data_IF_548785981493
#
_entry.id   IF_548785981493
#
_cell.length_a   1.000
_cell.length_b   1.000
_cell.length_c   1.000
_cell.angle_alpha   90.00
_cell.angle_beta   90.00
_cell.angle_gamma   90.00
#
_symmetry.space_group_name_H-M   'P 1'
#
loop_
_entity.id
_entity.type
_entity.pdbx_description
1 polymer ?
#
# COMPACT_ATOMS: atom_id res chain seq x y z
N UNK A 1 3.93 14.00 -1.67
CA UNK A 1 2.62 13.10 -2.03
C UNK A 1 2.09 11.98 -1.08
N UNK A 2 2.89 10.98 -0.47
CA UNK A 2 2.73 9.92 0.31
C UNK A 2 2.93 10.81 1.81
N UNK A 3 3.40 11.51 2.03
CA UNK A 3 3.48 11.83 3.58
C UNK A 3 1.86 12.59 3.66
N UNK A 4 1.77 13.20 2.65
CA UNK A 4 0.08 13.61 2.93
C UNK A 4 -0.98 12.59 2.77
N UNK A 5 -0.78 11.38 2.36
CA UNK A 5 -1.48 10.23 2.33
C UNK A 5 -2.03 9.47 3.53
N UNK A 6 -0.37 9.76 4.39
CA UNK A 6 -0.21 9.23 5.76
C UNK A 6 -0.77 10.02 6.95
N UNK A 7 -1.17 11.23 6.32
CA UNK A 7 -1.45 12.01 7.72
C UNK A 7 -3.18 11.89 7.59
N UNK A 8 -3.31 11.34 6.70
CA UNK A 8 -5.16 11.02 6.78
C UNK A 8 -5.19 9.52 7.52
N UNK A 9 -4.27 8.75 7.24
CA UNK A 9 -4.47 7.96 8.32
C UNK A 9 -4.34 7.92 9.45
N UNK A 10 -3.51 9.07 9.91
CA UNK A 10 -3.17 9.74 11.66
C UNK A 10 -4.46 9.99 12.32
N UNK A 11 -5.52 11.26 10.92
CA UNK A 11 -6.54 11.37 11.58
C UNK A 11 -7.23 9.94 11.88
N UNK A 12 -7.68 9.62 10.91
CA UNK A 12 -8.17 8.12 10.92
C UNK A 12 -7.60 7.18 12.41
N UNK A 13 -6.48 7.27 12.94
CA UNK A 13 -6.51 6.69 13.99
C UNK A 13 -6.60 7.34 15.30
N UNK A 14 -6.67 9.01 15.24
CA UNK A 14 -6.89 9.91 16.41
C UNK A 14 -7.94 9.38 16.38
N UNK A 15 -9.58 9.37 15.53
CA UNK A 15 -10.51 9.05 15.62
C UNK A 15 -11.08 7.58 16.05
N UNK A 16 -10.37 6.70 16.23
CA UNK A 16 -10.54 5.18 16.65
C UNK A 16 -10.05 4.87 17.87
N UNK A 17 -8.22 5.68 17.79
CA UNK A 17 -8.02 5.61 19.29
C UNK A 17 -7.47 7.02 20.29
N UNK A 18 -8.51 7.91 20.12
CA UNK A 18 -8.34 8.74 20.80
C UNK A 18 -6.87 9.43 21.38
N UNK A 19 -6.94 9.64 22.09
CA UNK A 19 -5.75 10.40 23.31
C UNK A 19 -4.68 9.18 23.29
N UNK A 20 -5.22 7.67 22.46
CA UNK A 20 -3.85 6.73 22.86
C UNK A 20 -2.78 7.02 22.05
N UNK A 21 -2.98 7.96 20.73
CA UNK A 21 -2.41 8.00 19.83
C UNK A 21 -2.01 9.31 20.12
N UNK A 22 -2.42 10.22 20.81
CA UNK A 22 -2.47 11.69 20.95
C UNK A 22 -0.67 11.80 21.96
N UNK A 23 -0.37 13.36 22.13
CA UNK A 23 0.91 13.99 22.45
C UNK A 23 0.50 13.41 24.12
N UNK A 24 -0.61 13.22 25.18
CA UNK A 24 -0.39 12.83 26.30
C UNK A 24 0.01 11.75 26.57
N UNK A 25 0.53 10.62 25.67
CA UNK A 25 1.00 9.53 25.96
C UNK A 25 2.21 9.66 26.31
N UNK A 26 3.12 10.60 24.99
CA UNK A 26 4.32 10.67 25.21
C UNK A 26 4.55 11.69 26.78
N UNK A 27 3.73 12.44 27.16
CA UNK A 27 3.82 12.87 28.85
C UNK A 27 3.66 12.04 29.64
N UNK A 28 2.75 10.82 29.41
CA UNK A 28 2.31 9.99 30.42
C UNK A 28 3.07 8.59 30.81
N UNK A 29 4.06 8.52 29.66
CA UNK A 29 4.77 7.37 29.41
C UNK A 29 6.45 7.95 29.30
N UNK A 30 6.61 9.06 30.18
CA UNK A 30 8.10 9.79 29.62
C UNK A 30 8.84 9.54 28.62
N UNK A 31 8.04 9.55 27.53
CA UNK A 31 8.78 9.77 26.00
C UNK A 31 8.16 8.67 25.66
N UNK A 32 8.30 7.65 25.80
CA UNK A 32 7.26 6.00 25.37
C UNK A 32 6.30 5.93 25.26
N UNK A 33 5.93 7.31 24.51
CA UNK A 33 4.20 7.19 24.23
C UNK A 33 3.66 6.93 22.71
N UNK A 34 4.53 6.72 22.30
CA UNK A 34 5.07 6.09 20.79
C UNK A 34 4.79 4.38 21.26
N UNK A 35 2.92 4.13 21.38
CA UNK A 35 2.19 2.84 20.94
C UNK A 35 2.25 2.16 19.52
N UNK A 36 3.22 1.13 18.94
CA UNK A 36 3.57 0.68 18.22
C UNK A 36 2.11 -0.10 17.53
N UNK A 37 1.30 -0.59 18.66
CA UNK A 37 -0.28 -1.46 17.77
C UNK A 37 -1.13 -0.10 17.43
N UNK A 38 -0.91 0.94 17.52
CA UNK A 38 -2.44 1.97 17.33
C UNK A 38 -1.24 3.09 16.60
N UNK A 39 -0.22 3.14 16.39
CA UNK A 39 0.08 4.15 15.33
C UNK A 39 0.29 2.92 13.81
N UNK A 40 0.81 1.81 14.00
CA UNK A 40 1.09 0.88 12.46
C UNK A 40 0.86 0.63 12.35
N UNK A 41 -0.79 -0.36 13.07
CA UNK A 41 -1.22 -1.08 12.37
C UNK A 41 -2.69 -0.42 11.91
N UNK A 42 -3.07 0.50 12.39
CA UNK A 42 -3.56 1.35 11.38
C UNK A 42 -3.41 1.89 10.27
N UNK A 43 -2.36 2.10 10.16
CA UNK A 43 -1.53 2.60 9.05
C UNK A 43 -1.59 1.30 7.73
N UNK A 44 -1.13 0.73 8.14
CA UNK A 44 -1.25 -0.42 7.01
C UNK A 44 -2.28 -0.84 6.77
N UNK A 45 -3.82 -1.24 7.81
CA UNK A 45 -5.30 -1.01 7.53
C UNK A 45 -5.58 -0.22 6.64
N UNK A 46 -4.90 1.74 6.53
CA UNK A 46 -5.62 2.36 5.56
C UNK A 46 -4.67 1.92 4.38
N UNK A 47 -3.42 1.56 4.55
CA UNK A 47 -2.80 1.37 2.80
C UNK A 47 -3.25 0.41 1.98
N UNK A 48 -3.59 -0.95 2.63
CA UNK A 48 -4.13 -1.73 2.10
C UNK A 48 -5.70 -1.71 1.57
N UNK A 49 -6.27 -0.92 2.25
CA UNK A 49 -7.73 -0.41 1.95
C UNK A 49 -7.52 0.58 0.65
N UNK A 50 -6.46 1.73 0.98
CA UNK A 50 -6.30 2.50 -0.34
C UNK A 50 -6.32 2.15 -1.55
N UNK A 51 -5.15 0.58 -1.21
CA UNK A 51 -4.54 -0.03 -2.28
C UNK A 51 -5.67 -0.90 -3.07
N UNK A 52 -6.65 -1.43 -2.48
CA UNK A 52 -7.97 -2.22 -3.03
C UNK A 52 -8.72 -1.27 -3.78
N UNK A 53 -9.15 -0.11 -2.99
CA UNK A 53 -9.89 0.65 -3.70
C UNK A 53 -9.29 1.16 -5.39
N UNK A 54 -8.20 1.25 -5.44
CA UNK A 54 -7.20 1.67 -6.43
C UNK A 54 -7.07 1.01 -7.23
N UNK A 55 -7.19 -0.45 -7.20
CA UNK A 55 -7.62 -1.80 -7.91
C UNK A 55 -9.03 -1.80 -8.31
N UNK A 56 -9.51 -1.54 -7.69
CA UNK A 56 -11.26 -1.47 -8.08
C UNK A 56 -12.06 -0.72 -9.11
N UNK A 57 -11.35 0.69 -8.77
CA UNK A 57 -11.46 1.23 -9.85
C UNK A 57 -11.02 1.32 -11.27
N UNK A 58 -9.38 0.50 -11.15
CA UNK A 58 -8.64 0.25 -12.14
C UNK A 58 -7.83 1.21 -12.74
N UNK A 59 -7.29 1.82 -11.71
CA UNK A 59 -5.99 3.37 -11.52
C UNK A 59 -5.10 2.43 -11.49
N UNK A 60 -4.90 1.01 -10.57
CA UNK A 60 -3.52 -0.05 -10.85
C UNK A 60 -3.16 -0.14 -12.05
N UNK A 61 -4.46 -0.91 -12.68
CA UNK A 61 -4.37 -1.33 -14.23
C UNK A 61 -3.72 -0.55 -15.24
N UNK A 62 -4.04 1.25 -15.16
CA UNK A 62 -3.43 2.05 -15.50
C UNK A 62 -1.81 2.14 -15.83
N UNK A 63 -1.49 2.08 -14.09
CA UNK A 63 -0.28 2.11 -13.90
C UNK A 63 0.55 0.99 -13.97
N UNK A 64 0.21 -0.28 -13.95
CA UNK A 64 0.92 -1.38 -14.69
C UNK A 64 1.03 -1.40 -15.91
N UNK A 65 -0.04 -1.31 -16.70
CA UNK A 65 0.33 -0.82 -18.36
C UNK A 65 1.41 0.39 -18.40
N UNK A 66 1.48 1.20 -17.95
CA UNK A 66 2.55 1.93 -18.43
C UNK A 66 3.37 1.98 -18.20
N UNK A 67 3.94 1.29 -16.81
CA UNK A 67 5.24 0.63 -16.24
C UNK A 67 5.32 -0.42 -17.02
N UNK A 68 4.31 -1.54 -17.41
CA UNK A 68 5.47 -2.73 -17.87
C UNK A 68 5.26 -2.31 -19.58
N UNK A 69 4.75 -1.32 -19.88
CA UNK A 69 5.09 -1.16 -21.12
C UNK A 69 6.79 0.02 -21.27
N UNK A 70 7.26 0.09 -19.73
CA UNK A 70 8.40 0.78 -20.07
C UNK A 70 8.89 0.03 -19.76
N UNK A 71 8.95 -0.72 -18.91
CA UNK A 71 10.07 -2.39 -18.49
C UNK A 71 10.46 -2.96 -19.63
N UNK A 72 9.32 -3.50 -20.29
CA UNK A 72 8.93 -4.35 -21.71
C UNK A 72 10.24 -3.60 -22.44
N UNK A 73 10.34 -2.19 -22.64
CA UNK A 73 11.02 -1.69 -23.81
C UNK A 73 12.54 -1.49 -23.08
N UNK A 74 12.48 -1.43 -22.00
CA UNK A 74 14.22 -0.72 -21.40
C UNK A 74 14.55 -2.48 -21.15
N UNK A 75 14.05 -3.56 -20.69
CA UNK A 75 14.51 -5.01 -20.34
C UNK A 75 14.50 -5.79 -21.75
N UNK A 76 13.60 -5.49 -22.91
CA UNK A 76 13.28 -6.87 -23.89
C UNK A 76 13.23 -7.70 -23.20
N UNK A 77 12.23 -7.89 -22.15
CA UNK A 77 11.50 -9.40 -21.45
C UNK A 77 10.25 -9.18 -22.08
N UNK A 78 9.44 -10.07 -21.66
CA UNK A 78 7.99 -10.56 -22.61
C UNK A 78 7.13 -9.49 -21.68
N UNK A 79 6.27 -9.42 -22.35
CA UNK A 79 5.18 -8.86 -21.62
C UNK A 79 3.89 -8.85 -20.10
N UNK A 80 4.05 -10.35 -20.49
CA UNK A 80 4.17 -10.84 -19.16
C UNK A 80 4.82 -10.99 -18.07
N UNK A 81 6.34 -11.39 -17.96
CA UNK A 81 7.26 -11.07 -16.86
C UNK A 81 7.14 -10.08 -17.21
N UNK A 82 7.16 -8.47 -17.31
CA UNK A 82 6.95 -6.92 -17.48
C UNK A 82 5.63 -6.98 -16.15
N UNK A 83 4.80 -7.32 -16.66
CA UNK A 83 3.53 -7.15 -16.10
C UNK A 83 3.62 -7.78 -14.61
N UNK A 84 4.14 -8.61 -14.34
CA UNK A 84 3.97 -9.56 -13.28
C UNK A 84 5.07 -8.85 -12.26
N UNK A 85 6.20 -8.32 -12.69
CA UNK A 85 7.29 -7.55 -12.10
C UNK A 85 6.64 -6.13 -11.83
N UNK A 86 6.13 -5.66 -12.44
CA UNK A 86 5.41 -4.38 -12.31
C UNK A 86 4.38 -4.83 -11.07
N UNK A 87 3.40 -5.51 -11.33
CA UNK A 87 2.15 -6.15 -10.42
C UNK A 87 2.98 -6.76 -8.69
N UNK A 88 4.33 -7.11 -8.95
CA UNK A 88 4.64 -6.91 -7.36
C UNK A 88 4.95 -5.69 -6.92
N UNK A 89 5.39 -4.42 -7.47
CA UNK A 89 6.11 -3.68 -7.00
C UNK A 89 4.44 -3.17 -5.54
N UNK A 90 3.61 -3.62 -5.87
CA UNK A 90 2.50 -2.76 -5.35
C UNK A 90 1.30 -3.77 -4.56
N UNK A 91 1.25 -5.47 -5.03
CA UNK A 91 0.70 -6.75 -4.49
C UNK A 91 1.93 -7.75 -4.07
N UNK A 92 1.51 -8.03 -3.26
CA UNK A 92 2.30 -8.90 -2.16
C UNK A 92 2.42 -10.25 -3.16
N UNK A 93 3.01 -11.31 -3.03
CA UNK A 93 3.58 -12.45 -3.48
C UNK A 93 2.48 -13.28 -3.60
N UNK A 94 1.69 -13.17 -2.80
CA UNK A 94 0.42 -14.20 -2.45
C UNK A 94 -0.43 -13.66 -3.60
N UNK A 95 -0.70 -12.51 -3.92
CA UNK A 95 -1.63 -12.14 -5.04
C UNK A 95 -1.06 -12.47 -6.58
N UNK A 96 -0.10 -12.95 -7.03
CA UNK A 96 0.66 -13.17 -8.36
C UNK A 96 -0.12 -14.41 -8.97
N UNK A 97 -0.26 -15.48 -8.21
CA UNK A 97 -1.05 -16.59 -8.83
C UNK A 97 -2.43 -16.23 -9.63
N UNK A 98 -3.40 -15.52 -8.71
CA UNK A 98 -4.70 -15.34 -9.30
C UNK A 98 -4.22 -14.02 -10.35
N UNK A 99 -3.58 -13.32 -10.63
CA UNK A 99 -3.20 -12.23 -11.61
C UNK A 99 -2.62 -13.24 -13.03
N UNK A 100 -1.59 -13.55 -12.88
CA UNK A 100 -1.27 -14.50 -13.80
C UNK A 100 -1.80 -16.02 -14.48
N UNK A 101 -3.17 -16.73 -13.70
CA UNK A 101 -3.72 -17.58 -14.20
C UNK A 101 -4.49 -17.27 -15.30
N UNK A 102 -4.83 -15.83 -15.79
CA UNK A 102 -5.74 -15.72 -17.69
C UNK A 102 -4.26 -16.18 -18.45
N UNK A 103 -2.74 -16.27 -18.41
CA UNK A 103 -2.11 -15.92 -18.84
C UNK A 103 -1.54 -17.63 -19.04
N UNK A 104 -1.84 -18.61 -18.13
CA UNK A 104 -1.01 -19.38 -18.08
C UNK A 104 -1.46 -20.95 -18.94
N UNK A 105 -3.11 -20.63 -19.64
CA UNK A 105 -4.29 -21.87 -20.18
C UNK A 105 -3.60 -21.46 -21.52
#
# INVERSE_FOLDING_TARGET
GVHKVMAYSDAGSAFIFGSLVGPKMDTLFDGAGFIFGFRVLPAIIFVTALVSILYYIGVMGILIRILGGIFQKALNISKIESFVAVTTIFLGQNEIPAIVKPFID
#
